data_IF_825195986479
#
_entry.id   IF_825195986479
#
_cell.length_a   1.000
_cell.length_b   1.000
_cell.length_c   1.000
_cell.angle_alpha   90.00
_cell.angle_beta   90.00
_cell.angle_gamma   90.00
#
_symmetry.space_group_name_H-M   'P 1'
#
loop_
_entity.id
_entity.type
_entity.pdbx_description
1 polymer ?
#
# COMPACT_ATOMS: atom_id res chain seq x y z
N UNK A 1 17.10 -16.14 -4.09
CA UNK A 1 17.80 -14.83 -4.28
C UNK A 1 17.76 -14.14 -4.09
N UNK A 2 18.77 -13.25 -4.12
CA UNK A 2 18.81 -11.59 -2.97
C UNK A 2 17.92 -10.96 -3.08
N UNK A 3 17.00 -10.44 -1.92
CA UNK A 3 16.19 -9.48 -2.38
C UNK A 3 16.68 -8.36 -3.31
N UNK A 4 17.71 -7.29 -2.94
CA UNK A 4 18.21 -6.74 -3.99
C UNK A 4 18.62 -7.02 -5.54
N UNK A 5 18.56 -8.13 -5.95
CA UNK A 5 18.51 -8.45 -7.17
C UNK A 5 17.26 -8.59 -7.57
N UNK A 6 16.23 -9.07 -6.90
CA UNK A 6 14.75 -9.18 -7.21
C UNK A 6 14.21 -7.73 -7.29
N UNK A 7 14.39 -6.74 -6.08
CA UNK A 7 14.10 -5.31 -6.37
C UNK A 7 14.24 -4.71 -7.98
N UNK A 8 15.44 -5.04 -8.48
CA UNK A 8 16.38 -4.79 -9.34
C UNK A 8 15.49 -4.97 -11.04
N UNK A 9 15.03 -6.71 -10.56
CA UNK A 9 14.21 -7.25 -11.72
C UNK A 9 13.02 -6.35 -11.97
N UNK A 10 12.50 -6.52 -10.66
CA UNK A 10 11.00 -5.42 -10.67
C UNK A 10 10.87 -4.24 -10.88
N UNK A 11 11.87 -3.60 -10.38
CA UNK A 11 12.14 -2.40 -10.86
C UNK A 11 12.72 -1.93 -12.72
N UNK A 12 13.02 -2.49 -13.63
CA UNK A 12 13.43 -2.95 -14.67
C UNK A 12 11.60 -3.02 -15.58
N UNK A 13 11.14 -3.88 -14.82
CA UNK A 13 10.13 -4.57 -15.30
C UNK A 13 8.75 -3.17 -15.04
N UNK A 14 9.08 -1.90 -14.52
CA UNK A 14 8.27 -1.28 -13.96
C UNK A 14 8.64 -0.10 -14.93
N UNK A 15 9.64 -0.02 -15.11
CA UNK A 15 10.61 0.82 -16.23
C UNK A 15 10.08 0.10 -18.09
N UNK A 16 9.67 -1.15 -17.77
CA UNK A 16 9.60 -1.14 -19.51
C UNK A 16 7.97 -1.22 -19.25
N UNK A 17 7.54 -1.05 -18.52
CA UNK A 17 5.80 -0.77 -18.83
C UNK A 17 5.12 0.44 -19.57
N UNK A 18 4.39 0.50 -20.23
CA UNK A 18 4.10 1.76 -20.62
C UNK A 18 2.90 2.37 -19.84
N UNK A 19 3.62 4.26 -19.11
CA UNK A 19 2.80 4.82 -18.20
C UNK A 19 1.34 5.22 -18.80
N UNK A 20 0.39 4.54 -18.72
CA UNK A 20 -0.87 4.66 -19.91
C UNK A 20 -2.39 4.80 -18.75
N UNK A 21 -2.36 3.70 -17.59
CA UNK A 21 -3.27 3.13 -16.43
C UNK A 21 -2.26 3.24 -15.13
N UNK A 22 -2.80 3.47 -14.28
CA UNK A 22 -2.45 3.21 -12.74
C UNK A 22 -1.74 2.42 -12.64
N UNK A 23 -1.03 2.01 -11.59
CA UNK A 23 0.18 0.73 -11.36
C UNK A 23 -0.71 0.19 -10.17
N UNK A 24 -0.72 -0.90 -9.57
CA UNK A 24 -0.25 -1.59 -8.07
C UNK A 24 1.03 -2.34 -8.50
N UNK A 25 1.81 -2.24 -7.50
CA UNK A 25 3.21 -2.97 -7.56
C UNK A 25 2.73 -3.96 -5.93
N UNK A 26 3.58 -4.78 -6.42
CA UNK A 26 3.17 -5.92 -5.10
C UNK A 26 1.97 -6.32 -5.01
N UNK A 27 1.06 -7.64 -5.61
CA UNK A 27 0.31 -7.88 -5.16
C UNK A 27 0.20 -9.44 -4.60
N UNK A 28 1.74 -9.77 -4.86
CA UNK A 28 2.26 -10.54 -3.97
C UNK A 28 4.01 -10.41 -3.86
N UNK A 29 4.18 -10.26 -2.45
CA UNK A 29 5.72 -10.07 -2.10
C UNK A 29 5.80 -9.04 -1.29
N UNK A 30 7.16 -8.51 -1.08
CA UNK A 30 7.33 -7.16 -0.72
C UNK A 30 8.95 -6.59 -0.56
N UNK A 31 9.26 -5.51 -0.80
CA UNK A 31 10.60 -5.33 -0.24
C UNK A 31 11.01 -5.08 1.07
N UNK A 32 11.90 -5.83 1.55
CA UNK A 32 11.91 -6.60 2.95
C UNK A 32 13.10 -5.93 3.66
N UNK A 33 13.85 -4.72 2.67
CA UNK A 33 14.91 -4.05 3.34
C UNK A 33 14.90 -2.92 2.79
N UNK A 34 15.59 -1.86 3.13
CA UNK A 34 15.72 -0.14 2.81
C UNK A 34 15.90 -0.08 1.22
N UNK A 35 16.83 -0.83 0.77
CA UNK A 35 18.06 -1.07 -0.43
C UNK A 35 16.66 -1.17 -1.73
N UNK A 36 16.02 -2.24 -1.11
CA UNK A 36 15.00 -3.04 -2.27
C UNK A 36 14.06 -2.16 -2.49
N UNK A 37 13.42 -1.72 -1.39
CA UNK A 37 12.42 -0.60 -0.97
C UNK A 37 12.69 0.83 -2.23
N UNK A 38 13.71 1.53 -1.83
CA UNK A 38 14.41 2.87 -2.75
C UNK A 38 14.52 2.57 -3.97
N UNK A 39 14.41 1.09 -4.37
CA UNK A 39 15.26 0.59 -5.82
C UNK A 39 13.59 0.64 -6.22
N UNK A 40 12.76 0.23 -6.00
CA UNK A 40 11.34 -0.03 -6.72
C UNK A 40 10.54 0.93 -6.31
N UNK A 41 10.45 1.95 -5.29
CA UNK A 41 9.98 3.35 -4.55
C UNK A 41 10.08 3.96 -5.93
N UNK A 42 11.81 4.07 -6.76
CA UNK A 42 12.08 5.04 -7.53
C UNK A 42 11.80 4.49 -8.97
N UNK A 43 11.75 3.39 -9.00
CA UNK A 43 11.08 3.16 -10.27
C UNK A 43 9.41 3.01 -10.71
N UNK A 44 8.94 3.45 -9.46
CA UNK A 44 7.55 3.80 -9.08
C UNK A 44 7.11 5.58 -9.35
N UNK A 45 7.79 6.58 -8.76
CA UNK A 45 8.65 7.49 -9.31
C UNK A 45 8.32 7.86 -10.66
N UNK A 46 9.19 7.23 -11.39
CA UNK A 46 9.54 6.94 -12.45
C UNK A 46 8.78 6.91 -13.52
N UNK A 47 7.67 5.76 -13.20
CA UNK A 47 6.12 5.47 -14.21
C UNK A 47 5.38 6.62 -14.04
N UNK A 48 4.99 7.13 -12.89
CA UNK A 48 4.35 8.53 -12.03
C UNK A 48 4.69 9.61 -13.02
N UNK A 49 6.04 10.12 -13.26
CA UNK A 49 6.64 10.77 -13.83
C UNK A 49 6.50 11.04 -15.69
N UNK A 50 6.60 9.65 -16.10
CA UNK A 50 6.57 9.01 -17.32
C UNK A 50 4.78 9.18 -17.78
N UNK A 51 4.02 8.93 -16.83
CA UNK A 51 2.52 8.96 -17.36
C UNK A 51 1.69 10.38 -16.78
N UNK A 52 2.67 11.53 -16.40
CA UNK A 52 2.27 12.84 -15.82
C UNK A 52 1.39 13.51 -16.55
N UNK A 53 1.29 13.42 -17.40
CA UNK A 53 -0.25 14.12 -18.84
C UNK A 53 -1.45 13.41 -18.29
N UNK A 54 -1.15 12.34 -18.44
CA UNK A 54 -2.72 11.50 -17.79
C UNK A 54 -2.72 11.14 -16.45
N UNK A 55 -1.89 12.20 -15.63
CA UNK A 55 -2.69 11.61 -14.40
C UNK A 55 -2.74 10.31 -13.76
N UNK A 56 -1.69 9.17 -14.26
CA UNK A 56 -1.30 7.77 -13.69
C UNK A 56 -0.93 8.43 -12.26
N UNK A 57 -0.83 7.14 -11.54
CA UNK A 57 -0.58 7.02 -10.42
C UNK A 57 0.04 5.64 -10.37
N UNK A 58 1.55 5.39 -8.98
CA UNK A 58 1.81 3.87 -8.96
C UNK A 58 1.83 3.62 -7.32
N UNK A 59 0.93 3.15 -7.02
CA UNK A 59 1.18 2.61 -5.40
C UNK A 59 1.15 1.26 -5.47
N UNK A 60 1.86 1.04 -3.77
CA UNK A 60 1.53 -0.49 -3.33
C UNK A 60 1.48 -0.65 -2.36
N UNK A 61 1.63 -2.19 -1.47
CA UNK A 61 1.08 -2.42 0.34
C UNK A 61 1.92 -2.68 0.13
N UNK A 62 2.82 -2.82 1.68
CA UNK A 62 3.73 -3.27 2.48
C UNK A 62 3.95 -4.08 3.43
N UNK A 63 3.89 -4.91 4.44
CA UNK A 63 4.04 -5.33 5.28
C UNK A 63 5.83 -4.83 5.46
N UNK A 64 7.06 -4.63 5.39
CA UNK A 64 8.05 -4.69 5.82
C UNK A 64 8.24 -3.53 6.84
N UNK A 65 7.03 -2.58 7.14
CA UNK A 65 7.25 -2.30 8.71
C UNK A 65 7.17 -3.05 9.43
N UNK A 66 6.67 -4.37 9.69
CA UNK A 66 6.99 -4.83 10.75
C UNK A 66 8.16 -5.63 11.02
N UNK A 67 8.72 -6.16 12.28
CA UNK A 67 9.97 -6.76 12.43
C UNK A 67 9.68 -7.74 11.63
N UNK A 68 10.76 -8.68 11.13
CA UNK A 68 12.62 -7.69 11.30
C UNK A 68 12.80 -7.23 10.71
N UNK A 69 12.01 -6.84 9.46
CA UNK A 69 12.64 -5.92 8.49
C UNK A 69 13.00 -4.08 8.91
N UNK A 70 11.35 -4.04 9.15
CA UNK A 70 12.00 -2.35 9.81
C UNK A 70 11.76 -1.47 8.69
N UNK A 71 11.34 -1.34 7.99
CA UNK A 71 11.17 -0.32 6.60
C UNK A 71 10.95 0.75 6.99
N UNK A 72 10.94 2.03 7.06
CA UNK A 72 9.89 3.04 6.98
C UNK A 72 10.01 3.80 5.80
N UNK A 73 8.77 4.46 5.62
CA UNK A 73 8.01 5.14 4.65
C UNK A 73 9.57 5.92 3.68
N UNK A 74 10.19 6.50 4.32
CA UNK A 74 11.47 7.56 4.02
C UNK A 74 12.16 6.44 3.04
N UNK A 75 12.45 5.12 2.98
CA UNK A 75 12.98 4.39 2.08
C UNK A 75 12.80 4.03 0.85
N UNK A 76 10.99 4.50 0.41
CA UNK A 76 10.21 4.46 -0.57
C UNK A 76 10.84 5.14 -1.73
N UNK A 77 11.75 6.58 -1.51
CA UNK A 77 11.84 7.65 -2.41
C UNK A 77 10.76 8.23 -2.73
N UNK A 78 9.66 8.59 -1.77
CA UNK A 78 8.20 9.37 -2.22
C UNK A 78 7.48 8.53 -2.67
N UNK A 79 7.63 7.41 -3.02
CA UNK A 79 6.57 6.46 -3.75
C UNK A 79 5.39 6.26 -2.63
N UNK A 80 4.38 6.36 -3.22
CA UNK A 80 2.67 5.82 -2.64
C UNK A 80 2.64 4.67 -2.10
N UNK A 81 2.69 4.24 -0.31
CA UNK A 81 2.85 3.46 0.03
C UNK A 81 1.45 3.08 1.22
N UNK A 82 1.34 1.93 0.73
CA UNK A 82 0.17 1.71 2.10
C UNK A 82 0.46 0.98 3.14
N UNK A 83 0.75 1.00 4.43
CA UNK A 83 0.88 0.14 5.48
C UNK A 83 -0.07 -1.33 5.40
N UNK A 84 0.17 -2.07 5.38
CA UNK A 84 -0.53 -3.17 5.80
C UNK A 84 -0.44 -4.28 7.14
N UNK A 85 -1.60 -3.51 7.76
CA UNK A 85 -1.66 -3.62 8.88
C UNK A 85 -2.39 -4.95 9.50
N UNK A 86 -2.40 -5.45 10.49
CA UNK A 86 -2.86 -6.43 11.19
C UNK A 86 -3.56 -6.31 12.64
N UNK A 87 -3.36 -4.84 13.07
CA UNK A 87 -3.67 -4.50 14.33
C UNK A 87 -3.82 -3.09 14.60
N UNK A 88 -4.04 -2.86 15.59
CA UNK A 88 -4.48 -0.72 15.70
C UNK A 88 -2.67 -0.50 16.49
N UNK A 89 -1.96 -1.42 17.23
CA UNK A 89 -0.71 -1.32 17.54
C UNK A 89 0.39 -1.05 15.96
N UNK A 90 0.05 -2.06 15.29
CA UNK A 90 0.74 -2.12 13.87
C UNK A 90 -0.07 -0.65 13.15
N UNK A 91 -0.64 -0.04 12.94
CA UNK A 91 -1.27 1.32 12.58
C UNK A 91 -0.62 1.89 13.44
N UNK A 92 -0.20 2.23 14.54
CA UNK A 92 0.47 3.35 15.36
C UNK A 92 1.92 2.79 14.68
N UNK A 93 2.85 1.73 14.94
CA UNK A 93 3.74 1.58 14.65
C UNK A 93 4.02 2.32 12.97
N UNK A 94 2.96 1.98 12.49
CA UNK A 94 3.38 2.65 10.95
C UNK A 94 3.96 3.36 10.68
N UNK A 95 2.52 4.33 11.34
CA UNK A 95 2.41 5.99 11.17
C UNK A 95 4.04 6.59 12.29
N UNK A 96 4.66 5.79 13.44
CA UNK A 96 5.39 6.08 13.64
C UNK A 96 6.82 6.46 12.86
N UNK A 97 6.58 5.41 11.94
CA UNK A 97 7.53 5.17 10.63
C UNK A 97 7.72 5.44 9.53
N UNK A 98 6.51 6.93 9.45
CA UNK A 98 6.63 7.63 8.49
C UNK A 98 5.51 7.20 7.51
N UNK A 99 5.15 6.17 7.17
CA UNK A 99 3.20 5.75 6.73
C UNK A 99 2.33 6.72 6.62
N UNK A 100 1.95 7.36 5.82
CA UNK A 100 1.04 8.34 5.73
C UNK A 100 -0.69 7.50 5.39
N UNK A 101 -0.54 6.49 4.71
CA UNK A 101 -1.47 5.04 4.38
C UNK A 101 -1.43 4.23 5.12
N UNK A 102 -3.00 3.91 5.77
CA UNK A 102 -2.78 2.36 6.10
C UNK A 102 -3.74 1.36 5.68
N UNK A 103 -3.68 0.00 6.18
CA UNK A 103 -4.75 -0.11 5.06
C UNK A 103 -5.08 -1.51 6.44
N UNK A 104 -5.80 -1.88 6.60
CA UNK A 104 -6.20 -3.11 8.06
C UNK A 104 -7.06 -4.53 7.41
N UNK A 105 -7.20 -5.32 7.76
CA UNK A 105 -7.97 -6.30 7.25
C UNK A 105 -8.83 -6.44 8.73
N UNK A 106 -10.33 -6.93 8.02
CA UNK A 106 -11.30 -7.57 8.73
C UNK A 106 -11.86 -8.38 8.88
N UNK A 107 -12.54 -9.47 9.78
CA UNK A 107 -13.02 -10.57 9.94
C UNK A 107 -14.43 -10.83 8.15
N UNK A 108 -15.02 -9.23 8.66
CA UNK A 108 -16.27 -9.53 8.01
C UNK A 108 -16.37 -7.90 7.23
N UNK A 109 -17.37 -7.59 6.46
CA UNK A 109 -17.45 -6.08 5.83
C UNK A 109 -18.08 -5.59 6.89
N UNK A 110 -17.61 -4.43 7.62
CA UNK A 110 -18.10 -3.74 8.30
C UNK A 110 -18.47 -2.07 8.32
N UNK A 111 -19.29 -1.47 8.74
CA UNK A 111 -19.54 -0.04 8.18
C UNK A 111 -18.39 1.01 8.76
N UNK A 112 -18.07 1.85 7.64
CA UNK A 112 -17.46 3.04 8.08
C UNK A 112 -17.64 3.26 9.15
N UNK A 113 -16.93 3.44 9.66
CA UNK A 113 -16.59 4.33 11.58
C UNK A 113 -15.22 5.13 11.71
N UNK A 114 -15.48 6.27 12.72
CA UNK A 114 -14.32 6.88 13.57
C UNK A 114 -14.24 6.39 14.90
N UNK A 115 -12.94 6.30 14.85
CA UNK A 115 -12.21 6.18 16.99
C UNK A 115 -10.63 6.93 16.75
N UNK A 116 -10.47 6.76 17.90
CA UNK A 116 -8.75 7.11 18.15
C UNK A 116 -8.01 7.35 17.10
N UNK A 117 -7.43 5.99 16.23
CA UNK A 117 -6.73 5.88 15.52
C UNK A 117 -7.05 6.91 14.07
N UNK A 118 -8.52 6.97 13.68
CA UNK A 118 -8.83 7.66 12.49
C UNK A 118 -10.43 7.44 11.59
N UNK A 119 -10.54 7.58 10.84
CA UNK A 119 -11.79 7.58 10.15
C UNK A 119 -11.21 6.04 9.33
N UNK A 120 -11.81 4.65 9.48
CA UNK A 120 -12.62 3.53 8.76
C UNK A 120 -13.30 3.49 8.08
N UNK A 121 -12.39 3.54 6.93
CA UNK A 121 -12.96 3.10 5.49
C UNK A 121 -13.19 2.05 4.99
N UNK A 122 -14.34 1.17 4.58
CA UNK A 122 -14.19 0.04 3.93
C UNK A 122 -14.24 0.01 2.61
N UNK A 123 -13.46 -0.92 1.72
CA UNK A 123 -13.34 -0.69 0.58
C UNK A 123 -13.99 -0.19 -0.15
N UNK A 124 -14.35 0.60 -0.78
CA UNK A 124 -15.30 0.95 -2.13
C UNK A 124 -15.56 -0.44 -3.03
N UNK A 125 -14.38 -1.04 -3.28
CA UNK A 125 -14.73 -2.31 -4.34
C UNK A 125 -15.96 -3.34 -3.94
N UNK A 126 -15.14 -3.44 -2.24
CA UNK A 126 -16.01 -4.69 -1.43
C UNK A 126 -17.18 -4.55 -1.51
N UNK A 127 -17.61 -2.86 -1.11
CA UNK A 127 -18.67 -2.52 -0.98
C UNK A 127 -19.74 -2.17 -1.54
N UNK A 128 -19.29 -1.31 -2.97
CA UNK A 128 -20.07 -0.69 -4.29
C UNK A 128 -19.58 -1.73 -5.62
N UNK A 129 -18.83 -2.43 -5.35
CA UNK A 129 -17.87 -3.22 -6.63
C UNK A 129 -17.46 -1.76 -7.57
N UNK A 130 -17.23 -0.98 -6.79
CA UNK A 130 -16.29 0.20 -7.15
C UNK A 130 -15.32 0.03 -7.97
N UNK A 131 -14.82 -0.66 -9.44
CA UNK A 131 -13.47 -0.71 -9.71
C UNK A 131 -12.09 0.36 -8.81
N UNK A 132 -11.69 -0.49 -9.05
CA UNK A 132 -9.95 0.64 -8.53
C UNK A 132 -9.38 1.21 -9.32
N UNK A 133 -9.38 1.43 -10.56
CA UNK A 133 -9.09 2.44 -11.39
C UNK A 133 -9.72 3.57 -11.66
N UNK A 134 -11.29 3.69 -11.39
CA UNK A 134 -12.13 4.59 -10.75
C UNK A 134 -12.04 5.09 -8.94
N UNK A 135 -11.78 4.09 -8.27
CA UNK A 135 -11.73 4.79 -7.06
C UNK A 135 -10.54 5.40 -6.87
N UNK A 136 -9.35 4.58 -6.71
CA UNK A 136 -8.04 4.64 -6.47
C UNK A 136 -7.44 5.57 -5.25
N UNK A 137 -9.00 5.65 -4.28
CA UNK A 137 -8.68 5.94 -2.83
C UNK A 137 -7.33 5.30 -1.93
N UNK A 138 -6.82 4.17 -2.59
CA UNK A 138 -5.32 3.79 -1.59
C UNK A 138 -4.39 4.42 -2.65
N UNK A 139 -3.97 4.72 -3.36
CA UNK A 139 -3.18 5.92 -4.33
C UNK A 139 -3.27 7.42 -3.89
N UNK A 140 -4.62 8.00 -3.48
CA UNK A 140 -4.45 9.10 -2.92
C UNK A 140 -3.47 8.85 -1.10
N UNK A 141 -2.14 8.71 -0.94
CA UNK A 141 -1.86 8.77 0.20
C UNK A 141 -1.57 10.00 1.04
N UNK A 142 -1.84 10.99 0.25
CA UNK A 142 -1.50 12.32 0.78
C UNK A 142 -2.79 12.78 1.47
N UNK A 143 -4.17 12.34 0.76
CA UNK A 143 -5.37 12.66 1.55
C UNK A 143 -5.89 11.46 2.03
N UNK A 144 -5.47 10.09 2.06
CA UNK A 144 -5.35 9.30 3.36
C UNK A 144 -4.87 9.90 4.75
N UNK A 145 -3.37 10.88 4.52
CA UNK A 145 -2.92 11.17 5.74
C UNK A 145 -3.65 12.39 6.14
N UNK A 146 -4.33 13.06 5.60
CA UNK A 146 -4.73 14.49 5.73
C UNK A 146 -5.79 14.49 6.32
N UNK A 147 -6.55 12.99 6.13
CA UNK A 147 -8.18 13.33 7.02
C UNK A 147 -7.96 12.14 7.87
N UNK A 148 -6.45 11.26 7.87
CA UNK A 148 -6.26 10.50 9.29
C UNK A 148 -7.51 9.30 8.71
N UNK A 149 -6.94 8.31 7.38
CA UNK A 149 -7.70 7.19 7.07
C UNK A 149 -7.33 6.29 7.09
N UNK A 150 -7.88 5.57 7.77
CA UNK A 150 -7.86 3.77 7.13
C UNK A 150 -8.24 2.88 6.10
N UNK A 151 -8.10 2.13 5.10
CA UNK A 151 -8.86 1.60 4.42
C UNK A 151 -8.87 0.29 4.90
N UNK A 152 -10.25 -0.51 5.36
CA UNK A 152 -10.70 -1.55 5.37
C UNK A 152 -10.67 -2.45 4.01
N UNK A 153 -10.71 -3.99 4.59
CA UNK A 153 -10.97 -5.00 3.68
C UNK A 153 -11.26 -6.10 4.14
N UNK A 154 -12.00 -7.01 3.75
CA UNK A 154 -12.21 -8.18 4.12
C UNK A 154 -11.04 -9.02 4.17
N UNK A 155 -10.93 -10.39 4.68
CA UNK A 155 -10.16 -11.37 4.83
C UNK A 155 -10.78 -12.14 3.61
N UNK A 156 -9.66 -12.32 2.87
CA UNK A 156 -9.75 -13.20 1.69
C UNK A 156 -8.90 -14.08 1.36
N UNK A 157 -9.73 -15.58 1.04
CA UNK A 157 -8.76 -16.62 0.98
C UNK A 157 -8.39 -17.62 2.64
N UNK A 158 -7.55 -18.53 2.27
CA UNK A 158 -7.30 -19.42 3.42
C UNK A 158 -7.28 -19.44 4.57
N UNK A 159 -6.88 -17.80 5.20
CA UNK A 159 -6.50 -17.46 6.13
C UNK A 159 -7.90 -16.58 6.65
N UNK A 160 -9.10 -16.59 6.11
CA UNK A 160 -10.11 -15.86 6.51
C UNK A 160 -10.72 -16.45 8.03
N UNK A 161 -10.08 -18.06 8.28
CA UNK A 161 -10.72 -18.58 9.91
C UNK A 161 -9.35 -17.69 10.47
N UNK A 162 -7.95 -17.73 10.45
CA UNK A 162 -7.36 -16.81 11.11
C UNK A 162 -7.48 -15.54 11.59
N UNK A 163 -8.33 -14.51 10.58
CA UNK A 163 -8.69 -13.30 11.41
C UNK A 163 -10.00 -13.13 12.13
N UNK A 164 -10.26 -14.68 12.12
CA UNK A 164 -11.70 -14.27 13.52
C UNK A 164 -11.49 -15.07 14.47
N UNK A 165 -9.94 -15.11 15.19
CA UNK A 165 -9.42 -15.56 15.99
C UNK A 165 -8.73 -14.41 16.96
#
# INVERSE_FOLDING_TARGET
MNSIHAARLEAAGIDDIPARRNLRVHVSGDCRNKTAAGIVGAAMMRYEQRGQRRGVLAYTYTHAHKAPYNVPASAWQGARVIASCDSDAAITRARSMGYTGCATVTPEAIPTYRDTLGLHIFCPFESTKRPCDCCMLCAKTDWLEKHNVIVMFPSHGARQKQAAN
#
